data_IF_775154884527
#
_entry.id   IF_775154884527
#
_cell.length_a   1.000
_cell.length_b   1.000
_cell.length_c   1.000
_cell.angle_alpha   90.00
_cell.angle_beta   90.00
_cell.angle_gamma   90.00
#
_symmetry.space_group_name_H-M   'P 1'
#
loop_
_entity.id
_entity.type
_entity.pdbx_description
1 polymer ?
#
# COMPACT_ATOMS: atom_id res chain seq x y z
N UNK A 1 30.21 49.17 8.51
CA UNK A 1 29.21 47.86 7.82
C UNK A 1 29.85 46.44 7.50
N UNK A 2 31.19 46.61 8.29
CA UNK A 2 31.73 45.16 8.14
C UNK A 2 31.41 44.14 9.08
N UNK A 3 30.30 44.19 10.25
CA UNK A 3 30.49 42.93 11.45
C UNK A 3 29.30 42.62 11.49
N UNK A 4 28.46 42.78 10.30
CA UNK A 4 26.96 42.55 9.78
C UNK A 4 27.36 41.24 9.08
N UNK A 5 28.48 41.50 8.32
CA UNK A 5 28.53 40.66 6.82
C UNK A 5 28.92 38.80 7.58
N UNK A 6 29.70 38.53 8.67
CA UNK A 6 29.63 37.35 9.21
C UNK A 6 28.75 36.64 9.79
N UNK A 7 27.71 37.53 10.45
CA UNK A 7 26.54 37.66 10.74
C UNK A 7 25.52 36.49 9.71
N UNK A 8 25.61 37.55 8.84
CA UNK A 8 24.46 37.36 7.47
C UNK A 8 25.30 35.87 6.81
N UNK A 9 26.56 35.72 6.68
CA UNK A 9 27.29 34.21 6.42
C UNK A 9 26.92 33.31 7.50
N UNK A 10 27.07 33.24 8.28
CA UNK A 10 26.09 31.90 9.22
C UNK A 10 24.55 31.78 9.20
N UNK A 11 23.99 32.44 8.58
CA UNK A 11 22.73 32.37 8.57
C UNK A 11 22.60 31.36 7.36
N UNK A 12 23.13 31.87 6.45
CA UNK A 12 23.03 30.88 5.00
C UNK A 12 23.56 29.16 4.87
N UNK A 13 24.40 29.06 6.19
CA UNK A 13 25.08 27.70 6.36
C UNK A 13 23.95 27.47 7.02
N UNK A 14 23.04 27.39 7.40
CA UNK A 14 21.86 26.70 8.37
C UNK A 14 21.28 26.60 7.70
N UNK A 15 20.63 26.54 5.97
CA UNK A 15 19.60 26.24 5.37
C UNK A 15 20.11 24.95 4.45
N UNK A 16 20.80 24.27 4.80
CA UNK A 16 21.05 22.79 3.70
C UNK A 16 20.83 21.77 4.68
N UNK A 17 19.81 21.46 5.71
CA UNK A 17 19.55 20.76 6.63
C UNK A 17 18.19 19.89 5.47
N UNK A 18 18.57 18.91 4.78
CA UNK A 18 17.91 18.17 4.16
C UNK A 18 17.62 16.93 5.47
N UNK A 19 16.96 16.96 6.20
CA UNK A 19 16.77 15.94 7.66
C UNK A 19 14.86 15.78 7.01
N UNK A 20 14.42 15.88 5.92
CA UNK A 20 12.98 15.14 5.93
C UNK A 20 13.13 13.75 5.32
N UNK A 21 13.21 13.02 6.13
CA UNK A 21 12.97 11.45 5.92
C UNK A 21 11.27 11.73 6.11
N UNK A 22 10.80 11.25 4.71
CA UNK A 22 9.51 11.16 4.78
C UNK A 22 8.93 9.64 5.62
N UNK A 23 8.55 10.31 6.45
CA UNK A 23 7.99 9.44 7.50
C UNK A 23 6.50 9.36 7.30
N UNK A 24 5.92 8.02 6.13
CA UNK A 24 4.88 7.77 6.00
C UNK A 24 5.38 6.29 4.74
N UNK A 25 4.83 5.64 4.71
CA UNK A 25 4.54 4.21 4.09
C UNK A 25 4.58 5.08 2.62
N UNK A 26 5.03 4.96 1.36
CA UNK A 26 4.79 5.47 0.43
C UNK A 26 3.24 4.55 0.06
N UNK A 27 2.32 5.10 0.75
CA UNK A 27 0.78 4.36 0.05
C UNK A 27 0.50 4.66 -0.37
N UNK A 28 0.54 3.81 -1.59
CA UNK A 28 0.12 3.85 -2.80
C UNK A 28 -1.73 4.61 -2.71
N UNK A 29 -1.43 6.00 -3.20
CA UNK A 29 -2.94 6.37 -3.30
C UNK A 29 -3.98 5.81 -4.63
N UNK A 30 -4.78 5.21 -3.77
CA UNK A 30 -6.03 4.72 -4.85
C UNK A 30 -6.30 5.31 -5.58
N UNK A 31 -6.32 5.87 -6.81
CA UNK A 31 -7.51 6.87 -7.18
C UNK A 31 -8.10 6.27 -7.75
N UNK A 32 -9.59 6.40 -7.41
CA UNK A 32 -11.02 5.85 -8.06
C UNK A 32 -11.62 6.68 -8.96
N UNK A 33 -10.81 8.03 -9.88
CA UNK A 33 -11.09 8.19 -10.76
C UNK A 33 -10.13 7.81 -11.99
N UNK A 34 -9.15 6.83 -11.97
CA UNK A 34 -8.22 6.43 -12.57
C UNK A 34 -7.97 5.16 -12.18
N UNK A 35 -8.87 4.45 -12.73
CA UNK A 35 -8.58 2.55 -12.49
C UNK A 35 -7.63 1.98 -13.16
N UNK A 36 -6.26 1.54 -12.95
CA UNK A 36 -5.33 0.45 -13.62
C UNK A 36 -5.18 -0.59 -13.64
N UNK A 37 -5.23 -1.68 -14.41
CA UNK A 37 -4.14 -2.74 -14.84
C UNK A 37 -3.06 -2.94 -13.81
N UNK A 38 -3.15 -4.11 -13.00
CA UNK A 38 -2.20 -4.77 -12.22
C UNK A 38 -2.16 -6.41 -12.39
N UNK A 39 -1.01 -6.67 -12.45
CA UNK A 39 -0.28 -8.02 -12.00
C UNK A 39 -0.72 -8.39 -10.85
N UNK A 40 -1.08 -9.80 -9.67
CA UNK A 40 -1.13 -9.85 -8.69
C UNK A 40 0.41 -10.31 -8.20
N UNK A 41 1.35 -9.61 -7.57
CA UNK A 41 2.86 -10.33 -7.16
C UNK A 41 3.18 -10.98 -6.15
N UNK A 42 2.09 -10.78 -5.34
CA UNK A 42 1.87 -11.61 -3.61
C UNK A 42 0.83 -11.13 -3.20
N UNK A 43 0.65 -11.91 -2.19
CA UNK A 43 -1.19 -12.01 -1.32
C UNK A 43 -0.42 -12.26 0.10
N UNK A 44 -0.27 -11.41 0.95
CA UNK A 44 -0.10 -11.41 2.42
C UNK A 44 -1.04 -11.96 3.28
N UNK A 45 -1.89 -12.72 4.58
CA UNK A 45 -2.66 -12.89 4.82
C UNK A 45 -2.14 -12.62 6.62
N UNK A 46 -3.39 -11.46 6.79
CA UNK A 46 -2.86 -11.29 8.57
C UNK A 46 -3.79 -11.45 9.54
N UNK A 47 -4.11 -10.95 10.55
CA UNK A 47 -4.74 -10.79 11.19
C UNK A 47 -5.64 -12.56 11.86
N UNK A 48 -5.31 -13.45 11.04
CA UNK A 48 -5.74 -15.08 11.82
C UNK A 48 -4.60 -15.66 12.44
N UNK A 49 -4.47 -16.90 13.24
CA UNK A 49 -3.59 -17.29 14.13
C UNK A 49 -3.80 -19.04 13.46
N UNK A 50 -4.86 -19.56 13.38
CA UNK A 50 -5.33 -20.48 13.37
C UNK A 50 -6.22 -20.93 11.83
N UNK A 51 -6.16 -20.41 11.05
CA UNK A 51 -7.06 -20.59 9.64
C UNK A 51 -5.94 -20.59 8.95
N UNK A 52 -5.97 -21.46 7.81
CA UNK A 52 -5.17 -21.70 6.49
C UNK A 52 -5.12 -20.87 5.64
N UNK A 53 -3.52 -20.17 5.37
CA UNK A 53 -3.70 -18.92 4.35
C UNK A 53 -3.81 -19.58 3.44
N UNK A 54 -3.29 -20.44 2.35
CA UNK A 54 -3.83 -21.22 1.43
C UNK A 54 -4.94 -21.30 0.81
N UNK A 55 -6.16 -21.56 2.02
CA UNK A 55 -7.64 -21.63 1.95
C UNK A 55 -8.00 -20.32 1.85
N UNK A 56 -7.42 -19.23 2.84
CA UNK A 56 -7.99 -18.28 2.84
C UNK A 56 -7.82 -17.38 1.28
N UNK A 57 -6.51 -17.56 0.97
CA UNK A 57 -6.37 -17.28 -0.95
C UNK A 57 -7.40 -17.55 -1.71
N UNK A 58 -7.42 -18.66 -1.73
CA UNK A 58 -8.28 -19.62 -2.92
C UNK A 58 -10.04 -19.29 -2.69
N UNK A 59 -9.76 -19.06 -1.05
CA UNK A 59 -11.68 -18.53 -1.19
C UNK A 59 -11.99 -17.01 -1.36
N UNK A 60 -10.80 -16.09 -0.95
CA UNK A 60 -10.91 -14.72 -1.60
C UNK A 60 -10.94 -14.97 -3.05
N UNK A 61 -10.78 -15.88 -4.07
CA UNK A 61 -10.79 -16.01 -5.07
C UNK A 61 -9.73 -15.15 -6.07
N UNK A 62 -8.99 -14.42 -5.18
CA UNK A 62 -7.70 -13.41 -5.95
C UNK A 62 -6.24 -14.96 -6.04
N UNK A 63 -5.75 -14.94 -6.65
CA UNK A 63 -4.55 -15.62 -7.38
C UNK A 63 -3.04 -14.99 -7.90
N UNK A 64 -2.49 -15.59 -7.12
CA UNK A 64 -0.91 -14.32 -7.65
C UNK A 64 -0.67 -15.12 -9.48
N UNK A 65 -0.13 -13.84 -9.80
CA UNK A 65 -0.23 -13.61 -11.33
C UNK A 65 -1.85 -13.00 -11.93
N UNK A 66 -2.55 -13.28 -11.97
CA UNK A 66 -3.57 -12.91 -12.02
C UNK A 66 -3.68 -11.85 -12.25
N UNK A 67 -4.29 -10.67 -13.56
CA UNK A 67 -4.52 -9.02 -13.95
C UNK A 67 -5.95 -8.64 -13.02
N UNK A 68 -5.68 -8.02 -12.55
CA UNK A 68 -6.96 -7.32 -12.01
C UNK A 68 -6.92 -5.99 -12.13
N UNK A 69 -7.90 -5.00 -12.10
CA UNK A 69 -8.11 -4.00 -11.98
C UNK A 69 -8.18 -3.02 -10.62
N UNK A 70 -7.06 -2.05 -10.49
CA UNK A 70 -7.51 -1.51 -9.06
C UNK A 70 -7.40 -0.10 -9.13
N UNK A 71 -8.55 0.28 -8.58
CA UNK A 71 -9.54 0.15 -8.08
C UNK A 71 -10.42 -0.70 -8.91
N UNK A 72 -11.45 -2.11 -8.39
CA UNK A 72 -12.11 -2.66 -9.05
C UNK A 72 -12.95 -3.41 -8.39
N UNK A 73 -14.05 -4.59 -9.28
CA UNK A 73 -14.75 -5.15 -8.33
C UNK A 73 -13.90 -6.52 -7.53
N UNK A 74 -13.24 -7.19 -8.48
CA UNK A 74 -11.81 -8.20 -7.80
C UNK A 74 -11.93 -8.46 -6.45
N UNK A 75 -11.17 -7.05 -6.02
CA UNK A 75 -11.18 -6.94 -4.52
C UNK A 75 -12.46 -6.62 -3.48
N UNK A 76 -13.37 -6.04 -4.32
CA UNK A 76 -14.62 -6.04 -3.35
C UNK A 76 -15.69 -7.24 -3.30
N UNK A 77 -15.13 -8.45 -4.52
CA UNK A 77 -16.03 -9.75 -4.81
C UNK A 77 -14.81 -10.94 -3.74
N UNK A 78 -14.07 -10.60 -3.53
CA UNK A 78 -12.76 -11.14 -2.76
C UNK A 78 -13.58 -10.97 -1.69
N UNK A 79 -13.32 -9.78 -1.22
CA UNK A 79 -13.95 -9.18 0.52
C UNK A 79 -15.26 -10.07 0.96
N UNK A 80 -16.24 -9.72 0.18
CA UNK A 80 -17.70 -10.61 -0.01
C UNK A 80 -17.62 -11.74 0.05
N UNK A 81 -16.50 -12.87 -0.65
CA UNK A 81 -16.61 -14.11 -0.66
C UNK A 81 -16.01 -14.82 0.71
N UNK A 82 -15.08 -13.85 1.21
CA UNK A 82 -14.14 -14.04 2.51
C UNK A 82 -15.74 -13.96 3.77
N UNK A 83 -16.32 -12.56 3.84
CA UNK A 83 -17.14 -12.67 4.70
C UNK A 83 -18.73 -13.97 4.45
N UNK A 84 -19.11 -14.08 3.43
CA UNK A 84 -19.55 -15.10 3.05
C UNK A 84 -19.40 -16.27 4.20
N UNK A 85 -18.24 -16.58 3.93
CA UNK A 85 -17.68 -17.66 5.46
C UNK A 85 -18.47 -17.77 6.72
N UNK A 86 -18.79 -16.69 7.18
CA UNK A 86 -19.16 -16.30 8.69
C UNK A 86 -18.13 -16.49 9.51
N UNK A 87 -16.65 -16.48 9.27
CA UNK A 87 -15.74 -16.74 10.22
C UNK A 87 -15.07 -15.62 10.54
N UNK A 88 -15.46 -14.26 10.06
CA UNK A 88 -14.92 -12.99 10.33
C UNK A 88 -15.54 -12.13 10.74
N UNK A 89 -15.16 -10.98 11.84
CA UNK A 89 -16.10 -10.20 12.13
C UNK A 89 -15.58 -8.76 11.44
N UNK A 90 -14.36 -8.74 10.81
CA UNK A 90 -14.24 -7.51 9.87
C UNK A 90 -13.19 -8.48 8.94
N UNK A 91 -13.30 -7.95 7.29
CA UNK A 91 -12.26 -7.93 6.58
C UNK A 91 -11.88 -7.36 5.85
N UNK A 92 -10.47 -7.01 5.29
CA UNK A 92 -10.04 -5.58 4.50
C UNK A 92 -9.09 -6.09 3.82
N UNK A 93 -8.86 -5.33 2.29
CA UNK A 93 -7.57 -5.98 1.99
C UNK A 93 -6.75 -4.27 1.41
N UNK A 94 -5.49 -4.62 1.97
CA UNK A 94 -4.51 -3.47 1.69
C UNK A 94 -3.90 -3.61 0.37
N UNK A 95 -3.14 -2.55 -0.39
CA UNK A 95 -1.78 -2.54 -1.06
C UNK A 95 -0.85 -2.28 0.04
N UNK A 96 0.18 -3.59 0.16
CA UNK A 96 1.35 -3.48 0.69
C UNK A 96 2.65 -2.77 -0.30
N UNK A 97 2.53 -3.28 -1.11
CA UNK A 97 3.34 -2.34 -2.03
C UNK A 97 3.57 -2.45 -3.90
N UNK A 98 3.85 -1.56 -4.68
CA UNK A 98 3.18 -1.81 -5.89
C UNK A 98 5.03 -1.61 -7.20
N UNK A 99 5.28 -2.71 -7.77
CA UNK A 99 6.77 -2.63 -8.10
C UNK A 99 6.37 -3.06 -9.88
N UNK A 100 6.76 -1.44 -10.76
CA UNK A 100 6.18 -2.09 -12.15
C UNK A 100 4.74 -1.60 -12.15
N UNK A 101 4.37 -3.62 -13.03
CA UNK A 101 2.86 -3.53 -13.29
C UNK A 101 2.58 -5.08 -12.74
N UNK A 102 3.35 -4.69 -11.53
CA UNK A 102 2.83 -5.91 -10.07
C UNK A 102 2.36 -5.31 -8.72
N UNK A 103 1.23 -5.34 -8.42
CA UNK A 103 0.52 -5.12 -7.25
C UNK A 103 0.71 -6.36 -5.99
N UNK A 104 0.93 -5.81 -5.04
CA UNK A 104 1.58 -6.75 -3.75
C UNK A 104 -0.12 -6.40 -2.70
N UNK A 105 -0.79 -7.74 -2.16
CA UNK A 105 -1.76 -7.46 -1.42
C UNK A 105 -1.73 -7.56 0.09
#
# INVERSE_FOLDING_TARGET
MQKVLPILLFLFIASTVLAQIPLGNKDFKIDYANPQDFEIGGISISGTKHLDRSVLIMLSGLTVGDKITVPGEALSNAIKKLWKQGLFSDVSITISKVEGSKIFL
#
